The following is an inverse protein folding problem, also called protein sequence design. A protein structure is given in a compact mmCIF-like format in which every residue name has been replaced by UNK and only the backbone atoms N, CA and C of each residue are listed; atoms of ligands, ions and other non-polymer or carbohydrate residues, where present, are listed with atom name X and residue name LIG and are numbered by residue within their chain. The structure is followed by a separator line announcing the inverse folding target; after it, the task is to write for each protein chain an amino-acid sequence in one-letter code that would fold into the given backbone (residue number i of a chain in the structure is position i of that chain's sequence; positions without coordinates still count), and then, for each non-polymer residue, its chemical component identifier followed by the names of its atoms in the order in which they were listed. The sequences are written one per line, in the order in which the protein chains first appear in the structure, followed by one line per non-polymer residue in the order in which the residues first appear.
data_IF_454093894877
#
_entry.id   IF_454093894877
#
_cell.length_a   1.000
_cell.length_b   1.000
_cell.length_c   1.000
_cell.angle_alpha   90.00
_cell.angle_beta   90.00
_cell.angle_gamma   90.00
#
_symmetry.space_group_name_H-M   'P 1'
#
loop_
_entity.id
_entity.type
_entity.pdbx_description
1 polymer ?
#
# COMPACT_ATOMS: atom_id res chain seq x y z
N UNK A 1 -13.13 8.80 -14.18
CA UNK A 1 -12.46 7.13 -14.25
C UNK A 1 -12.96 6.46 -13.03
N UNK A 2 -13.93 5.41 -13.16
CA UNK A 2 -14.29 4.46 -11.87
C UNK A 2 -13.59 4.30 -10.78
N UNK A 3 -12.16 4.35 -10.81
CA UNK A 3 -11.08 3.89 -9.85
C UNK A 3 -10.25 5.13 -9.56
N UNK A 4 -9.90 5.64 -8.23
CA UNK A 4 -8.71 7.04 -8.56
C UNK A 4 -7.65 6.49 -8.42
N UNK A 5 -7.37 5.87 -8.36
CA UNK A 5 -5.79 4.99 -8.84
C UNK A 5 -4.97 5.62 -9.96
N UNK A 6 -3.79 5.79 -10.14
CA UNK A 6 -3.17 5.75 -11.65
C UNK A 6 -3.91 7.26 -12.17
N UNK A 7 -4.26 8.26 -11.18
CA UNK A 7 -4.50 9.70 -10.73
C UNK A 7 -3.08 10.34 -10.95
N UNK A 8 -2.38 10.82 -12.42
CA UNK A 8 -0.91 11.21 -12.36
C UNK A 8 -0.65 12.77 -11.31
N UNK A 9 -1.53 13.55 -11.87
CA UNK A 9 -1.63 14.58 -10.96
C UNK A 9 -1.01 14.62 -9.15
N UNK A 10 -1.89 13.50 -8.66
CA UNK A 10 -2.21 12.69 -7.15
C UNK A 10 -0.90 12.67 -7.29
N UNK A 11 -0.29 11.08 -7.71
CA UNK A 11 0.55 10.35 -7.58
C UNK A 11 1.85 11.57 -7.67
N UNK A 12 2.00 12.56 -8.57
CA UNK A 12 3.26 12.83 -9.07
C UNK A 12 3.15 14.21 -7.71
N UNK A 13 2.36 14.68 -7.05
CA UNK A 13 2.32 15.12 -5.92
C UNK A 13 2.64 14.97 -4.63
N UNK A 14 1.88 13.63 -4.68
CA UNK A 14 2.47 12.65 -3.25
C UNK A 14 3.77 12.14 -3.86
N UNK A 15 4.23 12.14 -4.19
CA UNK A 15 5.63 11.85 -4.50
C UNK A 15 6.83 12.97 -3.99
N UNK A 16 6.29 14.46 -4.82
CA UNK A 16 7.36 15.33 -4.02
C UNK A 16 7.09 15.53 -2.83
N UNK A 17 5.68 15.75 -1.88
CA UNK A 17 5.24 16.49 -0.97
C UNK A 17 5.37 14.81 -0.05
N UNK A 18 5.00 14.27 -0.17
CA UNK A 18 4.51 12.77 1.01
C UNK A 18 5.35 11.90 0.99
N UNK A 19 6.48 11.53 -0.02
CA UNK A 19 7.25 10.18 0.06
C UNK A 19 8.67 10.93 1.20
N UNK A 20 8.84 10.23 1.91
CA UNK A 20 9.97 10.71 3.33
C UNK A 20 11.10 9.48 2.73
N UNK A 21 12.28 9.78 3.15
CA UNK A 21 13.54 9.35 3.10
C UNK A 21 13.25 8.39 4.14
N UNK A 22 13.75 6.88 3.37
CA UNK A 22 13.86 5.95 4.27
C UNK A 22 13.96 5.92 5.98
N UNK A 23 14.72 6.77 6.51
CA UNK A 23 15.01 6.96 7.96
C UNK A 23 14.07 7.80 8.49
N UNK A 24 13.53 8.15 7.70
CA UNK A 24 12.28 8.93 8.58
C UNK A 24 10.80 8.11 8.39
N UNK A 25 10.95 7.28 7.73
CA UNK A 25 9.37 5.99 7.59
C UNK A 25 8.94 5.74 8.71
N UNK A 26 8.06 5.73 9.50
CA UNK A 26 7.77 5.33 10.41
C UNK A 26 6.49 4.09 10.86
N UNK A 27 5.98 3.90 9.42
CA UNK A 27 5.06 2.24 9.42
C UNK A 27 6.38 1.50 8.99
N UNK A 28 6.74 0.34 9.83
CA UNK A 28 6.88 -0.85 9.28
C UNK A 28 6.58 -1.68 7.95
N UNK A 29 5.55 -1.84 8.36
CA UNK A 29 4.15 -2.63 6.93
C UNK A 29 3.06 -2.13 6.97
N UNK A 30 2.88 -1.79 5.58
CA UNK A 30 1.73 -1.35 5.39
C UNK A 30 0.48 -2.13 4.73
N UNK A 31 -0.52 -2.45 5.34
CA UNK A 31 -1.60 -3.44 3.98
C UNK A 31 -2.51 -1.95 4.28
N UNK A 32 -3.21 -2.32 2.75
CA UNK A 32 -4.08 -1.88 2.32
C UNK A 32 -4.30 -2.49 1.68
N UNK A 33 -5.52 -3.82 1.30
CA UNK A 33 -6.53 -4.66 0.59
C UNK A 33 -7.12 -4.98 1.00
N UNK A 34 -8.72 -5.59 -0.14
CA UNK A 34 -9.95 -6.10 0.17
C UNK A 34 -9.51 -7.67 0.17
N UNK A 35 -9.53 -8.32 1.47
CA UNK A 35 -9.31 -10.08 1.46
C UNK A 35 -10.61 -11.04 0.39
N UNK A 36 -11.73 -9.64 -0.01
CA UNK A 36 -12.91 -10.44 -0.86
C UNK A 36 -12.60 -10.87 -2.20
N UNK A 37 -11.54 -10.22 -2.92
CA UNK A 37 -10.98 -10.45 -4.08
C UNK A 37 -10.14 -11.48 -4.73
N UNK A 38 -9.09 -11.67 -3.18
CA UNK A 38 -8.26 -13.38 -3.31
C UNK A 38 -8.02 -13.85 -1.95
N UNK A 39 -9.42 -14.28 -1.42
CA UNK A 39 -9.40 -14.67 -0.27
C UNK A 39 -8.17 -15.37 0.13
N UNK A 40 -8.18 -16.40 -0.33
CA UNK A 40 -6.75 -17.59 -0.47
C UNK A 40 -5.60 -17.16 0.25
N UNK A 41 -5.10 -16.45 -0.98
CA UNK A 41 -4.06 -15.69 -0.58
C UNK A 41 -3.74 -14.44 0.45
N UNK A 42 -4.80 -13.64 0.26
CA UNK A 42 -4.73 -11.79 1.18
C UNK A 42 -5.49 -12.88 2.68
N UNK A 43 -5.75 -13.79 3.25
CA UNK A 43 -6.15 -13.92 4.61
C UNK A 43 -4.65 -14.31 5.11
N UNK A 44 -4.37 -15.00 4.24
CA UNK A 44 -3.08 -15.97 5.10
C UNK A 44 -2.14 -14.33 5.15
N UNK A 45 -2.07 -13.88 4.08
CA UNK A 45 -0.96 -12.71 4.20
C UNK A 45 -1.18 -11.90 5.67
N UNK A 46 -2.68 -11.38 5.24
CA UNK A 46 -2.97 -10.46 6.98
C UNK A 46 -3.05 -11.11 7.95
N UNK A 47 -2.86 -12.43 8.27
CA UNK A 47 -2.79 -13.13 9.10
C UNK A 47 -1.35 -13.13 9.67
N UNK A 48 -0.07 -12.90 8.96
CA UNK A 48 1.00 -12.63 8.99
C UNK A 48 0.98 -11.73 9.30
N UNK A 49 1.25 -10.61 8.62
CA UNK A 49 1.27 -9.35 8.86
C UNK A 49 0.22 -8.76 10.42
N UNK A 50 -0.53 -9.18 10.63
CA UNK A 50 -1.06 -8.82 12.03
C UNK A 50 -0.10 -9.65 13.12
N UNK A 51 1.24 -9.93 12.89
CA UNK A 51 2.00 -10.66 14.17
C UNK A 51 3.18 -9.78 14.10
N UNK A 52 3.38 -8.76 12.86
CA UNK A 52 4.79 -7.83 12.99
C UNK A 52 4.30 -6.37 13.43
N UNK A 53 5.37 -5.83 14.18
CA UNK A 53 5.11 -4.88 15.06
C UNK A 53 5.19 -3.81 14.57
N UNK A 54 4.58 -2.81 14.61
CA UNK A 54 4.59 -1.52 13.57
C UNK A 54 3.75 -1.54 12.13
N UNK A 55 2.60 -2.48 12.32
CA UNK A 55 2.01 -2.78 11.23
C UNK A 55 0.78 -1.95 10.81
N UNK A 56 0.45 -1.12 10.40
CA UNK A 56 -0.53 -0.52 10.01
C UNK A 56 -1.45 -0.89 9.19
N UNK A 57 -2.61 -1.80 9.18
CA UNK A 57 -3.84 -2.70 8.75
C UNK A 57 -5.11 -1.37 8.39
N UNK A 58 -5.34 -0.96 7.25
CA UNK A 58 -6.69 -0.69 6.81
C UNK A 58 -7.72 -1.75 6.36
N UNK A 59 -8.57 -1.07 7.58
CA UNK A 59 -10.04 -2.05 7.37
C UNK A 59 -10.80 -1.10 6.53
N UNK A 60 -11.24 -0.21 6.07
CA UNK A 60 -11.81 0.73 5.54
C UNK A 60 -11.49 1.41 4.10
N UNK A 61 -12.26 1.35 3.53
CA UNK A 61 -11.69 2.32 2.37
C UNK A 61 -11.33 3.41 2.52
N UNK A 62 -10.11 4.29 1.57
CA UNK A 62 -9.74 5.59 2.58
C UNK A 62 -9.58 6.01 1.09
N UNK A 63 -9.62 7.73 1.15
CA UNK A 63 -8.81 8.51 -0.29
C UNK A 63 -7.73 8.09 -0.62
N UNK A 64 -7.70 8.33 -1.61
CA UNK A 64 -6.40 7.66 -2.92
C UNK A 64 -4.81 8.64 -2.21
N UNK A 65 -5.10 9.57 -1.93
CA UNK A 65 -4.20 10.83 -1.16
C UNK A 65 -3.48 10.08 0.01
N UNK A 66 -4.75 9.58 0.59
CA UNK A 66 -4.22 9.30 2.28
C UNK A 66 -3.53 7.91 2.08
N UNK A 67 -4.22 7.38 0.92
CA UNK A 67 -3.42 6.04 0.99
C UNK A 67 -1.38 6.35 0.14
N UNK A 68 -1.68 7.45 -0.55
CA UNK A 68 -0.25 7.81 -0.82
C UNK A 68 0.24 8.08 0.03
N UNK A 69 -0.02 9.39 1.25
CA UNK A 69 0.37 9.55 2.21
C UNK A 69 0.56 8.41 3.12
N UNK A 70 0.43 7.19 3.52
CA UNK A 70 0.90 6.36 4.30
C UNK A 70 1.95 5.39 3.55
N UNK A 71 1.59 5.18 2.50
CA UNK A 71 2.82 4.25 1.41
C UNK A 71 3.86 5.19 1.29
N UNK A 72 4.38 7.00 1.48
CA UNK A 72 5.61 7.36 1.76
C UNK A 72 5.42 7.39 2.75
N UNK A 73 5.14 6.99 3.95
CA UNK A 73 5.92 7.05 4.65
C UNK A 73 5.70 5.60 5.79
N UNK A 74 5.28 4.31 4.48
CA UNK A 74 6.03 2.73 4.79
C UNK A 74 7.00 2.64 4.18
N UNK A 75 7.80 1.80 5.16
CA UNK A 75 8.86 0.87 4.08
C UNK A 75 8.81 -0.19 3.38
N UNK A 76 7.25 -1.10 3.85
CA UNK A 76 7.28 -2.34 3.07
C UNK A 76 5.57 -2.12 2.55
N UNK A 77 4.98 -2.59 2.13
CA UNK A 77 3.73 -2.50 1.72
C UNK A 77 3.10 -3.86 0.97
N UNK A 78 2.35 -4.52 1.62
CA UNK A 78 1.52 -5.89 1.26
C UNK A 78 0.90 -5.44 0.34
N UNK A 79 1.50 -6.37 -1.20
CA UNK A 79 0.80 -6.53 -2.17
C UNK A 79 0.41 -7.83 -2.66
N UNK A 80 0.03 -8.65 -1.64
CA UNK A 80 -0.82 -10.01 -2.77
C UNK A 80 -1.43 -9.91 -3.92
N UNK A 81 -1.59 -10.57 -4.62
CA UNK A 81 -2.29 -10.92 -5.69
C UNK A 81 -3.81 -10.43 -5.48
N UNK A 82 -4.98 -9.80 -6.85
CA UNK A 82 -5.96 -10.14 -6.67
C UNK A 82 -6.86 -10.44 -7.12
N UNK A 83 -7.78 -10.22 -7.82
CA UNK A 83 -8.29 -11.26 -9.25
C UNK A 83 -7.50 -11.37 -10.20
N UNK A 84 -6.58 -10.15 -10.11
CA UNK A 84 -5.61 -10.20 -11.20
C UNK A 84 -3.98 -10.84 -10.81
N UNK A 85 -3.06 -11.21 -11.68
CA UNK A 85 -1.87 -11.70 -11.82
C UNK A 85 -1.17 -10.05 -10.86
N UNK A 86 -1.04 -8.97 -10.95
CA UNK A 86 -0.78 -7.98 -11.10
C UNK A 86 -1.42 -6.90 -10.28
N UNK A 87 -1.07 -6.24 -9.06
CA UNK A 87 -1.52 -5.30 -8.56
C UNK A 87 -0.83 -4.06 -8.53
N UNK A 88 -2.37 -2.84 -8.77
CA UNK A 88 -1.82 -1.38 -9.15
C UNK A 88 -0.95 -1.06 -7.85
N UNK A 89 -1.23 -2.20 -6.27
CA UNK A 89 -0.57 -1.79 -5.52
C UNK A 89 1.37 -1.52 -5.48
N UNK A 90 1.33 -2.54 -6.38
CA UNK A 90 2.68 -2.89 -6.60
C UNK A 90 3.71 -1.53 -6.89
N UNK A 91 3.24 -1.15 -8.11
CA UNK A 91 3.71 0.10 -8.52
C UNK A 91 3.87 1.43 -8.24
N UNK A 92 2.47 1.66 -7.20
CA UNK A 92 2.42 2.59 -6.37
C UNK A 92 3.40 2.58 -5.33
N UNK A 93 4.00 1.30 -4.71
CA UNK A 93 4.44 1.43 -3.81
C UNK A 93 6.25 1.76 -4.22
N UNK A 94 6.34 1.46 -5.58
CA UNK A 94 7.75 1.61 -5.94
C UNK A 94 7.63 3.12 -5.99
N UNK A 95 6.51 3.93 -6.56
CA UNK A 95 6.76 5.32 -6.80
C UNK A 95 6.81 6.16 -5.70
N UNK A 96 6.30 5.54 -4.37
CA UNK A 96 6.35 5.87 -3.44
C UNK A 96 7.60 5.58 -2.02
N UNK A 97 8.65 5.01 -3.07
CA UNK A 97 9.76 4.78 -2.52
C UNK A 97 9.92 3.27 -1.43
N UNK A 98 8.56 3.04 -1.17
CA UNK A 98 7.92 1.91 -0.29
C UNK A 98 8.90 0.09 -1.08
N UNK A 99 9.17 -0.54 -0.11
CA UNK A 99 9.56 -2.02 -1.16
C UNK A 99 8.22 -3.22 -0.92
N UNK A 100 7.47 -3.02 -2.23
CA UNK A 100 6.57 -4.17 -1.76
C UNK A 100 6.84 -5.51 -1.47
N UNK A 101 5.82 -6.40 -0.66
CA UNK A 101 5.65 -7.42 -0.65
C UNK A 101 4.92 -8.50 -1.33
N UNK A 102 5.08 -9.37 -2.17
CA UNK A 102 3.96 -9.66 -3.43
C UNK A 102 3.58 -11.35 -2.60
#
# INVERSE_FOLDING_TARGET
MRWPHGNLDKLTSAMKNDRKPWSQRTILLYVNFDVGTNGAERKKALSQASTIQNTQIMKNRIPFETYLQHAGNAKFILSPRGNGLDCHRTWEAFLMGAVPIV
#
